data_IF_539238621196
#
_entry.id   IF_539238621196
#
_cell.length_a   1.000
_cell.length_b   1.000
_cell.length_c   1.000
_cell.angle_alpha   90.00
_cell.angle_beta   90.00
_cell.angle_gamma   90.00
#
_symmetry.space_group_name_H-M   'P 1'
#
loop_
_entity.id
_entity.type
_entity.pdbx_description
1 polymer ?
#
# COMPACT_ATOMS: atom_id res chain seq x y z
N UNK A 1 9.10 37.86 2.20
CA UNK A 1 9.42 36.07 2.60
C UNK A 1 9.33 35.22 0.91
N UNK A 2 10.61 34.63 1.03
CA UNK A 2 11.22 34.15 -0.21
C UNK A 2 11.03 32.64 0.11
N UNK A 3 10.56 31.48 -0.96
CA UNK A 3 10.53 30.22 -0.90
C UNK A 3 11.05 29.59 -1.01
N UNK A 4 11.74 28.26 -0.05
CA UNK A 4 13.05 28.18 0.08
C UNK A 4 12.85 26.30 -0.09
N UNK A 5 13.57 25.64 -0.90
CA UNK A 5 12.98 24.22 -1.44
C UNK A 5 13.64 23.40 0.66
N UNK A 6 13.46 22.35 0.62
CA UNK A 6 13.67 21.62 1.53
C UNK A 6 15.12 21.11 1.40
N UNK A 7 15.81 21.07 2.55
CA UNK A 7 17.32 20.67 2.91
C UNK A 7 17.20 18.78 2.76
N UNK A 8 15.91 18.56 3.50
CA UNK A 8 15.94 17.11 4.18
C UNK A 8 14.19 16.74 4.57
N UNK A 9 14.04 15.10 4.35
CA UNK A 9 12.98 14.73 4.54
C UNK A 9 12.34 14.95 6.21
N UNK A 10 11.32 15.51 6.37
CA UNK A 10 10.61 15.54 7.26
C UNK A 10 9.00 14.80 8.00
N UNK A 11 9.32 14.06 6.80
CA UNK A 11 7.89 12.79 6.86
C UNK A 11 7.97 11.56 5.92
N UNK A 12 7.53 10.39 6.35
CA UNK A 12 7.51 9.08 6.23
C UNK A 12 6.12 8.92 6.06
N UNK A 13 5.48 8.33 4.77
CA UNK A 13 4.18 7.95 4.72
C UNK A 13 4.17 6.80 4.19
N UNK A 14 3.94 5.84 4.88
CA UNK A 14 3.90 4.12 5.12
C UNK A 14 2.03 3.71 4.80
N UNK A 15 2.38 2.62 4.08
CA UNK A 15 1.38 1.84 3.67
C UNK A 15 1.43 1.15 4.88
N UNK A 16 0.88 -0.43 4.87
CA UNK A 16 0.09 -0.96 5.96
C UNK A 16 0.61 -2.58 5.46
N UNK A 17 -0.45 -3.29 4.72
CA UNK A 17 -0.13 -4.54 4.55
C UNK A 17 0.55 -4.91 3.05
N UNK A 18 2.02 -5.39 3.36
CA UNK A 18 2.90 -5.76 2.60
C UNK A 18 3.59 -4.83 2.70
N UNK A 19 4.05 -3.46 4.00
CA UNK A 19 4.42 -2.51 3.76
C UNK A 19 5.35 -2.56 5.13
N UNK A 20 4.35 -2.85 6.28
CA UNK A 20 4.98 -2.59 7.76
C UNK A 20 4.48 -3.47 8.44
N UNK A 21 3.26 -4.29 7.79
CA UNK A 21 2.23 -5.65 8.53
C UNK A 21 2.25 -6.59 7.27
N UNK A 22 1.91 -7.56 7.71
CA UNK A 22 1.31 -8.79 6.37
C UNK A 22 2.30 -9.09 5.42
N UNK A 23 3.48 -9.92 5.60
CA UNK A 23 4.10 -9.96 4.76
C UNK A 23 3.45 -10.78 3.42
N UNK A 24 3.70 -10.34 2.28
CA UNK A 24 2.91 -10.73 1.28
C UNK A 24 1.45 -10.37 1.00
N UNK A 25 1.13 -9.47 1.72
CA UNK A 25 -0.20 -8.86 1.57
C UNK A 25 -1.45 -10.27 1.28
N UNK A 26 -1.41 -11.00 2.16
CA UNK A 26 -2.59 -11.82 2.05
C UNK A 26 -3.83 -11.27 2.48
N UNK A 27 -3.64 -10.48 3.54
CA UNK A 27 -5.19 -10.14 4.50
C UNK A 27 -6.31 -10.03 3.41
N UNK A 28 -6.50 -9.34 2.45
CA UNK A 28 -7.25 -8.75 1.66
C UNK A 28 -7.30 -9.42 0.61
N UNK A 29 -6.65 -10.69 0.41
CA UNK A 29 -6.93 -11.31 -1.19
C UNK A 29 -7.60 -12.52 -0.96
N UNK A 30 -7.34 -13.03 0.08
CA UNK A 30 -8.59 -15.08 0.46
C UNK A 30 -9.87 -13.99 0.72
N UNK A 31 -10.25 -12.59 0.98
CA UNK A 31 -11.15 -12.33 1.60
C UNK A 31 -12.26 -11.72 0.36
N UNK A 32 -11.62 -11.70 -0.71
CA UNK A 32 -11.98 -10.73 -1.69
C UNK A 32 -12.74 -11.98 -2.49
N UNK A 33 -11.50 -13.60 -2.55
CA UNK A 33 -12.09 -14.85 -3.28
C UNK A 33 -13.88 -15.38 -2.03
N UNK A 34 -13.23 -15.45 -1.05
CA UNK A 34 -14.49 -15.60 0.05
C UNK A 34 -15.90 -15.04 -0.20
N UNK A 35 -15.68 -13.66 -0.29
CA UNK A 35 -16.68 -12.36 -0.61
C UNK A 35 -17.66 -12.98 -1.84
N UNK A 36 -16.60 -12.84 -3.08
CA UNK A 36 -17.18 -13.32 -4.73
C UNK A 36 -18.15 -14.11 -4.16
N UNK A 37 -17.50 -15.66 -3.13
CA UNK A 37 -17.75 -17.16 -3.62
C UNK A 37 -19.47 -17.29 -3.24
N UNK A 38 -19.68 -16.01 -1.84
CA UNK A 38 -20.75 -16.02 -1.22
C UNK A 38 -22.05 -16.13 -2.11
N UNK A 39 -21.48 -15.30 -3.74
CA UNK A 39 -22.32 -14.80 -4.86
C UNK A 39 -22.36 -15.72 -6.17
N UNK A 40 -21.96 -17.07 -5.41
CA UNK A 40 -21.64 -17.90 -6.77
C UNK A 40 -20.79 -18.13 -7.48
N UNK A 41 -19.57 -16.58 -7.19
CA UNK A 41 -19.19 -16.03 -8.62
C UNK A 41 -17.56 -16.53 -7.93
N UNK A 42 -16.42 -17.31 -9.14
CA UNK A 42 -15.44 -17.75 -8.59
C UNK A 42 -14.18 -16.69 -9.06
N UNK A 43 -13.17 -16.12 -8.36
CA UNK A 43 -12.65 -15.17 -8.88
C UNK A 43 -10.49 -16.40 -7.87
N UNK A 44 -10.00 -16.08 -8.53
CA UNK A 44 -8.89 -16.46 -8.61
C UNK A 44 -7.94 -15.61 -7.24
N UNK A 45 -6.57 -16.14 -6.82
CA UNK A 45 -6.01 -15.06 -5.63
C UNK A 45 -5.51 -14.62 -6.94
N UNK A 46 -4.44 -14.94 -7.66
CA UNK A 46 -4.04 -13.67 -9.05
C UNK A 46 -5.02 -12.53 -9.33
N UNK A 47 -6.07 -12.81 -9.52
CA UNK A 47 -6.98 -12.12 -10.09
C UNK A 47 -7.24 -10.89 -8.94
N UNK A 48 -6.87 -11.67 -7.85
CA UNK A 48 -7.46 -10.60 -6.21
C UNK A 48 -6.57 -9.76 -6.31
N UNK A 49 -5.53 -10.13 -6.51
CA UNK A 49 -4.38 -9.44 -6.57
C UNK A 49 -3.50 -8.10 -7.60
N UNK A 50 -4.47 -8.19 -8.49
CA UNK A 50 -4.09 -7.34 -9.84
C UNK A 50 -4.57 -5.96 -9.61
N UNK A 51 -5.98 -5.88 -8.38
CA UNK A 51 -6.17 -4.20 -8.16
C UNK A 51 -5.42 -3.69 -6.92
N UNK A 52 -4.74 -4.31 -6.25
CA UNK A 52 -4.31 -4.48 -4.87
C UNK A 52 -3.93 -3.06 -4.49
N UNK A 53 -4.14 -2.34 -3.22
CA UNK A 53 -3.77 -0.98 -3.00
C UNK A 53 -4.91 -0.21 -3.08
N UNK A 54 -5.96 0.09 -3.95
CA UNK A 54 -7.14 0.36 -4.19
C UNK A 54 -8.00 0.47 -2.59
N UNK A 55 -8.95 1.52 -2.84
CA UNK A 55 -10.30 1.16 -2.17
C UNK A 55 -11.09 0.05 -2.18
N UNK A 56 -11.52 -0.45 -1.53
CA UNK A 56 -11.91 -1.84 -1.34
C UNK A 56 -12.69 -1.75 -2.38
N UNK A 57 -14.21 -0.82 -1.95
CA UNK A 57 -14.98 -0.68 -3.05
C UNK A 57 -14.25 -0.98 -4.56
N UNK A 58 -14.06 0.13 -5.04
CA UNK A 58 -12.90 0.57 -6.21
C UNK A 58 -12.61 -0.64 -6.69
N UNK A 59 -11.67 -2.01 -5.69
CA UNK A 59 -10.99 -3.11 -6.10
C UNK A 59 -12.05 -3.77 -6.24
N UNK A 60 -13.57 -3.98 -6.09
CA UNK A 60 -14.09 -5.15 -6.49
C UNK A 60 -14.94 -4.52 -7.77
N UNK A 61 -15.17 -3.28 -7.58
CA UNK A 61 -15.35 -2.68 -8.77
C UNK A 61 -14.39 -3.15 -9.72
N UNK A 62 -13.08 -3.04 -9.79
CA UNK A 62 -12.24 -3.25 -11.08
C UNK A 62 -12.23 -4.65 -11.33
N UNK A 63 -12.58 -5.53 -10.20
CA UNK A 63 -12.69 -6.88 -10.78
C UNK A 63 -13.82 -7.44 -11.06
N UNK A 64 -14.66 -7.07 -10.93
CA UNK A 64 -16.11 -7.12 -11.72
C UNK A 64 -16.05 -6.49 -13.46
N UNK A 65 -15.04 -5.45 -13.74
CA UNK A 65 -14.80 -5.40 -15.12
C UNK A 65 -13.87 -6.06 -15.81
N UNK A 66 -13.30 -7.05 -15.36
CA UNK A 66 -12.68 -7.57 -15.73
C UNK A 66 -13.26 -8.75 -16.55
N UNK A 67 -13.10 -8.84 -17.91
CA UNK A 67 -14.12 -9.86 -18.75
C UNK A 67 -14.62 -10.92 -17.89
N UNK A 68 -13.45 -11.59 -17.53
CA UNK A 68 -13.66 -13.54 -17.01
C UNK A 68 -14.68 -13.30 -15.79
N UNK A 69 -14.50 -12.45 -14.95
CA UNK A 69 -15.16 -12.41 -13.69
C UNK A 69 -16.26 -11.67 -14.40
N UNK A 70 -16.52 -10.62 -15.11
CA UNK A 70 -17.64 -10.34 -15.36
C UNK A 70 -18.52 -11.45 -15.99
N UNK A 71 -17.73 -12.32 -16.99
CA UNK A 71 -18.66 -13.36 -17.79
C UNK A 71 -18.93 -14.68 -16.84
N UNK A 72 -18.21 -14.64 -15.30
CA UNK A 72 -18.61 -15.92 -14.46
C UNK A 72 -19.90 -15.29 -14.28
N UNK A 73 -19.82 -14.00 -13.36
CA UNK A 73 -21.34 -13.13 -13.20
C UNK A 73 -22.54 -13.44 -13.81
N UNK A 74 -22.09 -13.25 -15.00
CA UNK A 74 -23.00 -13.03 -16.22
C UNK A 74 -23.79 -14.58 -16.25
N UNK A 75 -22.95 -15.94 -15.98
CA UNK A 75 -23.38 -16.97 -16.01
C UNK A 75 -24.30 -17.50 -14.70
N UNK A 76 -24.04 -16.46 -13.78
CA UNK A 76 -24.92 -16.97 -12.17
C UNK A 76 -26.61 -15.84 -12.62
N UNK A 77 -26.08 -15.09 -12.74
CA UNK A 77 -26.83 -13.99 -13.09
C UNK A 77 -27.69 -13.35 -14.26
N UNK A 78 -26.96 -13.84 -15.40
CA UNK A 78 -28.18 -13.26 -16.48
C UNK A 78 -27.46 -11.94 -17.03
N UNK A 79 -27.01 -11.32 -16.21
CA UNK A 79 -26.49 -9.87 -16.61
C UNK A 79 -25.33 -9.48 -15.55
N UNK A 80 -24.65 -8.62 -16.62
CA UNK A 80 -23.17 -8.09 -16.09
C UNK A 80 -23.42 -6.82 -14.29
N UNK A 81 -22.50 -6.89 -13.73
CA UNK A 81 -22.47 -6.90 -12.69
C UNK A 81 -22.75 -4.95 -12.21
N UNK A 82 -23.63 -4.81 -11.82
CA UNK A 82 -24.12 -3.33 -11.49
C UNK A 82 -23.45 -2.50 -10.15
N UNK A 83 -23.41 -1.34 -10.44
CA UNK A 83 -22.67 -0.84 -8.90
C UNK A 83 -23.66 -1.14 -7.45
N UNK A 84 -24.59 -1.27 -7.58
CA UNK A 84 -25.64 -2.13 -6.54
C UNK A 84 -24.87 -3.50 -6.13
N UNK A 85 -24.65 -4.39 -7.35
CA UNK A 85 -24.12 -5.49 -6.86
C UNK A 85 -22.44 -5.20 -6.65
N UNK A 86 -21.66 -4.28 -6.93
CA UNK A 86 -20.61 -4.36 -6.19
C UNK A 86 -20.64 -3.87 -4.77
N UNK A 87 -21.81 -2.64 -4.50
CA UNK A 87 -22.10 -2.34 -3.35
C UNK A 87 -22.47 -4.27 -2.40
N UNK A 88 -23.58 -4.90 -2.79
CA UNK A 88 -23.59 -6.06 -2.08
C UNK A 88 -22.68 -6.70 -1.96
N UNK A 89 -21.12 -7.23 -2.59
CA UNK A 89 -20.12 -8.05 -2.64
C UNK A 89 -19.35 -6.97 -1.33
N UNK A 90 -18.72 -5.35 -1.59
CA UNK A 90 -18.21 -4.73 -0.53
C UNK A 90 -19.16 -5.03 1.00
N UNK A 91 -20.65 -5.22 0.84
CA UNK A 91 -20.72 -5.22 2.10
C UNK A 91 -20.95 -6.46 2.94
N UNK A 92 -20.74 -7.78 1.91
CA UNK A 92 -19.72 -9.26 2.37
C UNK A 92 -18.72 -9.29 3.15
N UNK A 93 -17.98 -8.45 1.94
CA UNK A 93 -16.23 -8.03 2.34
C UNK A 93 -15.91 -7.74 3.21
N UNK A 94 -16.74 -7.06 4.15
CA UNK A 94 -16.38 -5.69 5.36
C UNK A 94 -16.28 -7.02 6.72
N UNK A 95 -16.78 -7.61 6.94
CA UNK A 95 -17.32 -8.57 8.44
C UNK A 95 -16.17 -9.34 8.11
N UNK A 96 -16.02 -10.07 6.97
CA UNK A 96 -14.76 -10.97 6.42
C UNK A 96 -13.51 -10.56 7.07
N UNK A 97 -13.09 -9.27 5.84
CA UNK A 97 -12.15 -8.69 6.35
C UNK A 97 -11.90 -8.52 7.74
N UNK A 98 -12.72 -8.00 8.66
CA UNK A 98 -12.93 -7.72 9.75
C UNK A 98 -12.18 -8.56 11.02
N UNK A 99 -12.85 -9.95 10.35
CA UNK A 99 -12.76 -11.07 11.57
C UNK A 99 -11.72 -11.61 11.17
N UNK A 100 -10.57 -11.80 9.75
CA UNK A 100 -9.44 -12.10 9.31
C UNK A 100 -8.45 -10.70 9.76
N UNK A 101 -8.46 -10.30 9.93
CA UNK A 101 -7.44 -9.04 10.29
C UNK A 101 -6.67 -9.25 11.04
N UNK A 102 -6.81 -9.99 12.53
CA UNK A 102 -5.97 -10.45 13.18
C UNK A 102 -4.93 -11.54 12.81
N UNK A 103 -5.41 -12.89 12.02
CA UNK A 103 -4.91 -13.42 11.26
C UNK A 103 -3.56 -13.10 10.72
N UNK A 104 -3.51 -11.91 10.06
CA UNK A 104 -2.29 -11.37 9.02
C UNK A 104 -1.86 -9.55 9.61
N UNK A 105 -2.10 -9.45 10.90
CA UNK A 105 -0.93 -8.48 11.19
C UNK A 105 0.22 -8.74 11.61
N UNK A 106 0.42 -9.32 11.71
CA UNK A 106 1.67 -9.67 12.15
C UNK A 106 2.93 -8.67 11.07
N UNK A 107 4.13 -7.82 11.98
CA UNK A 107 4.90 -7.14 12.07
C UNK A 107 5.99 -7.96 10.67
N UNK A 108 6.12 -6.58 9.80
CA UNK A 108 7.06 -7.22 8.61
C UNK A 108 8.54 -7.05 9.44
N UNK A 109 9.36 -8.27 9.23
CA UNK A 109 10.71 -8.25 9.73
C UNK A 109 11.36 -6.92 9.79
N UNK A 110 12.13 -6.05 10.77
CA UNK A 110 12.71 -4.93 10.82
C UNK A 110 11.94 -3.71 10.25
N UNK A 111 10.93 -4.03 10.55
CA UNK A 111 9.78 -2.55 10.68
C UNK A 111 9.94 -1.43 11.48
N UNK A 112 9.70 -1.88 12.85
CA UNK A 112 9.77 -1.61 14.14
C UNK A 112 11.29 -0.71 13.94
N UNK A 113 12.42 -1.55 13.71
CA UNK A 113 13.65 -0.44 14.15
C UNK A 113 14.25 -0.25 13.14
N UNK A 114 13.49 -0.23 11.80
CA UNK A 114 13.44 0.87 10.75
C UNK A 114 12.67 2.32 10.99
N UNK A 115 11.40 1.82 11.45
CA UNK A 115 10.69 3.02 12.32
C UNK A 115 11.30 3.75 13.18
N UNK A 116 11.88 3.34 14.18
CA UNK A 116 12.27 3.79 14.57
C UNK A 116 13.91 4.88 14.75
N UNK A 117 14.62 4.04 13.84
CA UNK A 117 15.39 4.88 13.20
C UNK A 117 15.41 6.24 12.41
N UNK A 118 14.33 6.14 11.97
CA UNK A 118 13.74 7.11 11.07
C UNK A 118 13.38 8.09 12.22
N UNK A 119 12.30 7.94 13.20
CA UNK A 119 12.12 8.75 14.49
C UNK A 119 13.56 9.20 15.21
N UNK A 120 14.44 9.34 15.37
CA UNK A 120 15.58 9.21 15.82
C UNK A 120 16.21 10.60 14.86
N UNK A 121 15.95 10.12 13.61
CA UNK A 121 16.21 11.39 12.90
C UNK A 121 15.92 12.74 12.52
N UNK A 122 14.12 12.60 13.31
CA UNK A 122 13.02 13.80 13.68
C UNK A 122 12.00 13.33 12.72
N UNK A 123 11.89 12.47 11.76
CA UNK A 123 11.21 11.91 10.89
C UNK A 123 9.71 11.71 11.30
N UNK A 124 8.39 12.21 11.28
CA UNK A 124 7.32 11.65 11.33
C UNK A 124 6.85 10.97 10.68
N UNK A 125 5.78 9.74 11.21
CA UNK A 125 5.56 8.70 10.46
C UNK A 125 3.97 8.69 10.31
N UNK A 126 3.57 9.25 9.43
CA UNK A 126 2.41 9.37 8.72
C UNK A 126 1.70 7.32 8.48
N UNK A 127 0.92 7.50 8.00
CA UNK A 127 0.26 6.06 7.00
C UNK A 127 -1.10 6.82 6.59
N UNK A 128 -1.09 5.69 5.56
CA UNK A 128 -2.49 5.17 4.99
C UNK A 128 -2.86 4.21 4.21
N UNK A 129 -4.25 3.71 4.19
CA UNK A 129 -4.04 2.26 3.52
C UNK A 129 -5.64 2.22 2.68
N UNK A 130 -5.80 1.79 1.90
CA UNK A 130 -7.10 1.00 0.97
C UNK A 130 -7.81 0.36 1.83
N UNK A 131 -7.70 0.69 3.14
CA UNK A 131 -8.79 -0.40 4.34
C UNK A 131 -9.84 0.95 4.36
N UNK A 132 -10.87 0.92 4.61
CA UNK A 132 -12.10 1.80 5.32
C UNK A 132 -11.68 2.00 6.79
N UNK A 133 -12.46 3.07 7.44
CA UNK A 133 -12.00 3.57 8.76
C UNK A 133 -12.08 2.39 9.94
N UNK A 134 -13.13 1.56 9.38
CA UNK A 134 -13.37 0.68 10.63
C UNK A 134 -12.68 -0.04 10.52
N UNK A 135 -11.78 -0.85 9.35
CA UNK A 135 -10.79 -1.88 9.19
C UNK A 135 -9.93 -0.95 9.96
N UNK A 136 -9.36 -0.13 9.29
CA UNK A 136 -7.92 0.76 9.85
C UNK A 136 -8.22 0.99 11.70
N UNK A 137 -9.22 0.95 11.88
CA UNK A 137 -9.24 1.47 13.66
C UNK A 137 -8.91 0.37 14.35
N UNK A 138 -9.33 -1.23 13.71
CA UNK A 138 -8.85 -2.53 14.27
C UNK A 138 -7.34 -3.21 14.14
N UNK A 139 -6.91 -2.59 12.67
CA UNK A 139 -5.46 -2.93 12.51
C UNK A 139 -4.52 -1.39 13.12
N UNK A 140 -5.25 -0.36 13.68
CA UNK A 140 -4.20 0.15 14.54
C UNK A 140 -4.08 -0.39 15.80
N UNK A 141 -5.47 -0.95 16.40
CA UNK A 141 -5.74 -1.23 17.77
C UNK A 141 -4.56 -2.33 18.17
N UNK A 142 -4.50 -3.50 17.13
CA UNK A 142 -4.15 -4.72 16.49
C UNK A 142 -2.11 -4.38 16.82
N UNK A 143 -1.75 -3.37 15.68
CA UNK A 143 -0.55 -2.98 15.36
C UNK A 143 0.17 -1.95 16.56
N UNK A 144 -0.23 -1.52 16.89
CA UNK A 144 0.06 -0.36 18.50
C UNK A 144 0.20 -2.02 19.63
N UNK A 145 -0.71 -3.06 19.53
CA UNK A 145 -0.18 -3.70 20.95
C UNK A 145 0.92 -4.56 20.43
N UNK A 146 1.05 -4.88 19.36
CA UNK A 146 2.62 -5.60 18.51
C UNK A 146 3.65 -4.18 18.49
N UNK A 147 3.87 -3.09 19.23
CA UNK A 147 4.90 -1.88 18.86
C UNK A 147 4.76 -1.01 18.16
N UNK A 148 3.69 -0.91 16.84
CA UNK A 148 4.15 -0.41 15.67
C UNK A 148 2.63 1.13 16.04
N UNK A 149 3.30 2.18 15.75
CA UNK A 149 2.61 3.51 16.05
C UNK A 149 2.90 4.75 15.18
N UNK A 150 2.01 5.09 13.98
CA UNK A 150 2.05 5.88 13.53
C UNK A 150 1.59 7.40 13.94
N UNK A 151 2.34 8.06 13.58
CA UNK A 151 1.85 9.72 14.02
C UNK A 151 0.95 10.07 13.61
N UNK A 152 -0.06 10.03 12.06
CA UNK A 152 -1.47 10.37 11.94
C UNK A 152 -1.69 8.69 10.95
N UNK A 153 -2.78 8.24 10.68
CA UNK A 153 -3.77 7.20 10.28
C UNK A 153 -4.55 8.12 9.33
N UNK A 154 -4.78 7.79 7.85
CA UNK A 154 -5.79 8.37 7.18
C UNK A 154 -6.19 6.69 6.03
N UNK A 155 -7.59 6.90 6.74
CA UNK A 155 -8.12 5.15 5.91
C UNK A 155 -9.05 5.96 4.51
N UNK A 156 -9.49 5.06 3.46
CA UNK A 156 -9.75 5.24 2.04
C UNK A 156 -10.94 6.37 2.41
N UNK A 157 -11.88 5.95 2.91
CA UNK A 157 -13.07 6.77 3.41
C UNK A 157 -13.38 8.05 4.00
N UNK A 158 -11.88 8.49 4.73
CA UNK A 158 -11.74 9.46 5.57
C UNK A 158 -11.36 10.94 4.24
N UNK A 159 -11.26 10.67 2.89
CA UNK A 159 -10.80 11.73 2.07
C UNK A 159 -11.49 11.10 1.23
N UNK A 160 -12.29 12.33 -0.33
CA UNK A 160 -12.95 12.42 -1.23
C UNK A 160 -12.80 11.14 -2.67
N UNK A 161 -11.02 11.02 -2.22
CA UNK A 161 -10.65 10.08 -3.42
C UNK A 161 -9.78 9.21 -2.17
N UNK A 162 -9.95 7.76 -2.68
CA UNK A 162 -8.50 7.05 -2.25
C UNK A 162 -7.31 6.76 -3.23
N UNK A 163 -6.14 6.20 -3.20
CA UNK A 163 -5.68 5.86 -3.62
C UNK A 163 -5.82 4.97 -5.55
N UNK A 164 -5.44 5.37 -6.41
CA UNK A 164 -4.08 5.73 -6.45
C UNK A 164 -4.25 7.71 -6.54
N UNK A 165 -5.35 8.38 -5.78
CA UNK A 165 -5.01 9.29 -5.70
C UNK A 165 -4.49 10.47 -4.54
N UNK A 166 -3.97 11.57 -4.65
CA UNK A 166 -2.99 12.04 -3.87
C UNK A 166 -3.44 12.42 -2.05
N UNK A 167 -5.17 11.94 -2.20
CA UNK A 167 -5.55 12.55 -0.65
C UNK A 167 -4.87 12.38 0.49
N UNK A 168 -5.16 10.70 0.35
CA UNK A 168 -4.94 10.18 1.53
C UNK A 168 -3.21 10.82 2.01
N UNK A 169 -2.48 10.73 1.60
CA UNK A 169 -0.84 11.31 1.54
C UNK A 169 -0.99 12.70 1.93
N UNK A 170 -1.77 13.33 1.20
CA UNK A 170 -1.67 14.72 1.54
C UNK A 170 -2.78 15.09 2.62
N UNK A 171 -3.74 14.47 2.94
CA UNK A 171 -4.09 14.39 4.35
C UNK A 171 -3.08 13.87 5.83
N UNK A 172 -2.24 13.84 5.86
CA UNK A 172 -0.58 13.26 6.36
C UNK A 172 -0.19 14.45 6.54
N UNK A 173 0.20 15.03 5.56
CA UNK A 173 1.04 16.46 5.14
C UNK A 173 0.16 17.03 5.95
N UNK A 174 -1.30 17.48 5.77
CA UNK A 174 -1.52 18.61 6.56
C UNK A 174 -1.88 18.12 8.46
N UNK A 175 -1.85 17.17 8.43
CA UNK A 175 -2.09 16.40 9.88
C UNK A 175 -0.68 16.41 10.39
N UNK A 176 0.20 15.96 10.08
CA UNK A 176 1.75 16.33 10.85
C UNK A 176 2.32 17.59 10.85
N UNK A 177 2.02 18.66 9.94
CA UNK A 177 2.38 19.98 9.84
C UNK A 177 3.64 20.09 9.14
N UNK A 178 3.79 19.53 7.82
CA UNK A 178 4.75 19.04 6.88
C UNK A 178 4.74 20.64 6.31
N UNK A 179 5.77 21.00 6.18
CA UNK A 179 5.94 22.41 5.56
C UNK A 179 5.71 22.35 4.09
N UNK A 180 6.33 21.16 3.48
CA UNK A 180 6.60 21.29 1.98
C UNK A 180 6.65 19.53 1.81
N UNK A 181 5.44 19.29 0.64
CA UNK A 181 5.48 18.14 0.06
C UNK A 181 6.46 17.31 -0.92
N UNK A 182 7.54 18.17 -0.94
CA UNK A 182 9.18 17.35 -1.72
C UNK A 182 10.03 17.39 -0.30
N UNK A 183 9.25 17.52 0.93
CA UNK A 183 9.84 17.18 2.13
C UNK A 183 8.93 15.60 2.95
N UNK A 184 8.22 14.90 1.75
CA UNK A 184 7.58 13.87 2.49
C UNK A 184 8.26 12.80 1.51
N UNK A 185 8.14 11.51 1.58
CA UNK A 185 8.65 9.97 1.29
C UNK A 185 7.41 9.20 1.20
N UNK A 186 6.93 8.64 0.07
CA UNK A 186 5.63 7.54 0.24
C UNK A 186 6.31 5.75 -0.13
N UNK A 187 6.25 5.05 0.77
CA UNK A 187 6.27 3.50 0.69
C UNK A 187 5.24 3.60 0.83
N UNK A 188 4.86 2.35 -0.25
CA UNK A 188 4.00 1.42 -0.57
C UNK A 188 4.66 0.14 -1.34
N UNK A 189 3.91 -0.84 -1.09
CA UNK A 189 3.87 -2.33 -2.04
C UNK A 189 3.73 -2.46 -3.50
N UNK A 190 2.54 -1.79 -3.33
CA UNK A 190 1.75 -1.55 -4.68
C UNK A 190 1.49 -0.51 -6.05
N UNK A 191 1.46 -0.62 -6.91
CA UNK A 191 1.52 0.28 -8.39
C UNK A 191 0.94 1.58 -7.83
N UNK A 192 -0.79 1.52 -7.10
CA UNK A 192 -1.68 2.32 -7.06
C UNK A 192 -1.15 3.37 -5.95
N UNK A 193 -0.59 2.65 -5.08
CA UNK A 193 0.34 3.46 -3.47
C UNK A 193 1.44 4.26 -4.17
N UNK A 194 2.43 4.00 -4.96
CA UNK A 194 3.21 4.52 -5.62
C UNK A 194 2.74 5.88 -6.80
N UNK A 195 1.76 5.49 -7.26
CA UNK A 195 1.02 6.41 -7.81
C UNK A 195 0.13 7.41 -7.06
N UNK A 196 -0.27 7.10 -5.92
CA UNK A 196 -0.44 8.44 -5.30
C UNK A 196 0.61 9.49 -4.48
N UNK A 197 1.76 8.73 -4.54
CA UNK A 197 3.17 9.32 -3.61
C UNK A 197 3.57 10.10 -5.10
N UNK A 198 3.49 9.68 -6.09
CA UNK A 198 4.48 10.58 -8.02
C UNK A 198 3.10 11.64 -7.62
N UNK A 199 1.66 11.57 -7.85
CA UNK A 199 0.33 12.40 -7.70
C UNK A 199 1.13 13.53 -6.26
N UNK A 200 0.64 13.24 -5.86
CA UNK A 200 1.31 13.79 -4.51
C UNK A 200 2.10 14.88 -4.13
N UNK A 201 3.56 14.69 -4.77
CA UNK A 201 4.74 15.37 -5.15
C UNK A 201 5.81 15.08 -3.99
N UNK A 202 5.35 14.04 -3.76
CA UNK A 202 6.79 13.20 -2.48
C UNK A 202 7.72 12.37 -3.43
N UNK A 203 8.31 12.31 -2.75
CA UNK A 203 9.45 11.25 -3.11
C UNK A 203 8.71 9.93 -2.96
N UNK A 204 9.07 8.91 -3.63
CA UNK A 204 8.45 7.63 -4.10
C UNK A 204 9.72 6.17 -3.41
N UNK A 205 9.35 5.00 -2.57
CA UNK A 205 9.95 3.82 -2.27
C UNK A 205 8.96 2.89 -2.47
N UNK A 206 8.90 2.10 -3.97
CA UNK A 206 8.63 0.68 -4.16
C UNK A 206 9.37 -0.42 -3.01
N UNK A 207 8.31 -0.90 -2.49
CA UNK A 207 8.98 -2.39 -1.60
C UNK A 207 8.33 -3.79 -2.55
N UNK A 208 9.35 -4.13 -3.01
CA UNK A 208 9.39 -5.41 -4.17
C UNK A 208 9.56 -6.38 -4.19
N UNK A 209 9.43 -6.79 -2.52
CA UNK A 209 9.81 -8.51 -1.93
C UNK A 209 8.62 -8.72 -0.43
N UNK A 210 8.51 -7.89 -0.24
CA UNK A 210 7.83 -7.68 1.38
C UNK A 210 6.12 -7.61 1.32
N UNK A 211 5.76 -7.85 0.08
CA UNK A 211 4.13 -7.37 -0.19
C UNK A 211 3.76 -7.92 -1.31
N UNK A 212 2.39 -7.50 -1.97
CA UNK A 212 1.91 -8.15 -3.04
C UNK A 212 2.00 -8.23 -4.52
N UNK A 213 3.45 -8.12 -4.32
CA UNK A 213 3.87 -7.96 -5.89
C UNK A 213 4.75 -9.41 -6.38
N UNK A 214 5.42 -9.96 -4.93
CA UNK A 214 5.76 -10.64 -4.57
C UNK A 214 5.34 -12.06 -3.97
N UNK A 215 3.91 -11.07 -3.80
CA UNK A 215 2.56 -12.62 -2.99
C UNK A 215 3.82 -14.04 -1.97
N UNK A 216 4.77 -13.91 -1.51
CA UNK A 216 5.06 -14.99 -0.43
C UNK A 216 4.77 -14.37 0.35
N UNK A 217 4.71 -15.37 1.59
CA UNK A 217 4.95 -15.50 2.98
C UNK A 217 6.98 -14.89 3.10
N UNK A 218 6.93 -14.67 4.43
CA UNK A 218 8.34 -14.21 4.74
C UNK A 218 9.33 -15.91 5.07
N UNK A 219 9.02 -16.84 4.82
CA UNK A 219 9.25 -18.41 5.09
C UNK A 219 9.72 -18.56 3.63
N UNK A 220 8.98 -18.44 2.60
CA UNK A 220 9.02 -18.28 1.62
C UNK A 220 10.09 -17.77 0.69
N UNK A 221 9.84 -16.55 0.89
CA UNK A 221 11.07 -15.35 0.75
C UNK A 221 12.03 -16.08 0.88
N UNK A 222 12.67 -16.38 2.58
CA UNK A 222 13.71 -16.58 2.57
C UNK A 222 14.20 -18.02 2.12
N UNK A 223 13.25 -19.08 1.71
CA UNK A 223 14.05 -19.78 1.28
C UNK A 223 14.12 -20.05 -0.73
N UNK A 224 13.70 -18.69 -0.89
CA UNK A 224 13.79 -18.45 -2.68
C UNK A 224 15.18 -18.33 -3.06
N UNK A 225 15.53 -19.19 -3.87
CA UNK A 225 16.96 -18.91 -4.13
C UNK A 225 16.93 -17.80 -5.07
N UNK A 226 18.43 -17.51 -5.28
CA UNK A 226 18.51 -16.26 -5.84
C UNK A 226 18.64 -15.64 -7.33
N UNK A 227 18.73 -17.10 -7.63
CA UNK A 227 18.54 -16.76 -9.32
C UNK A 227 16.67 -16.60 -9.02
N UNK A 228 16.07 -17.17 -8.70
CA UNK A 228 14.30 -17.12 -8.59
C UNK A 228 13.66 -15.78 -8.06
N UNK A 229 14.76 -15.54 -6.83
CA UNK A 229 14.29 -13.90 -6.50
C UNK A 229 15.06 -12.95 -7.27
N UNK A 230 15.91 -13.25 -8.09
CA UNK A 230 16.48 -12.27 -9.53
C UNK A 230 15.71 -12.06 -10.82
N UNK A 231 14.93 -13.38 -11.22
CA UNK A 231 14.25 -13.13 -11.61
C UNK A 231 12.72 -12.32 -11.46
N UNK A 232 12.12 -12.99 -10.16
CA UNK A 232 10.83 -12.30 -9.67
C UNK A 232 11.23 -10.78 -9.69
N UNK A 233 12.58 -10.42 -9.07
CA UNK A 233 12.70 -8.73 -9.15
C UNK A 233 12.59 -8.13 -10.60
N UNK A 234 12.91 -8.71 -11.50
CA UNK A 234 13.02 -8.68 -12.86
C UNK A 234 11.54 -8.04 -13.42
N UNK A 235 10.73 -9.17 -13.17
CA UNK A 235 9.49 -9.32 -13.31
C UNK A 235 8.30 -8.26 -12.68
N UNK A 236 8.84 -7.67 -11.42
CA UNK A 236 8.09 -7.08 -10.69
C UNK A 236 8.68 -5.50 -11.18
N UNK A 237 10.00 -5.20 -11.26
CA UNK A 237 10.64 -3.87 -11.40
C UNK A 237 9.62 -3.46 -12.88
N UNK A 238 9.34 -4.32 -13.93
CA UNK A 238 8.82 -4.12 -15.02
C UNK A 238 7.19 -3.78 -14.54
N UNK A 239 6.76 -4.17 -13.92
CA UNK A 239 5.68 -4.27 -13.45
C UNK A 239 5.38 -2.91 -12.92
N UNK A 240 6.25 -2.47 -12.18
CA UNK A 240 6.12 -0.85 -11.72
C UNK A 240 6.56 0.16 -12.49
N UNK A 241 7.14 0.06 -13.29
CA UNK A 241 7.95 1.16 -14.73
C UNK A 241 7.37 2.29 -15.01
N UNK A 242 5.55 1.75 -15.17
CA UNK A 242 4.64 2.78 -15.50
C UNK A 242 4.44 3.84 -14.42
N UNK A 243 4.57 3.62 -13.27
CA UNK A 243 4.31 3.94 -11.99
C UNK A 243 5.50 4.99 -11.45
N UNK A 244 6.86 4.99 -11.87
CA UNK A 244 8.07 5.70 -11.68
C UNK A 244 7.85 6.08 -10.82
N UNK A 245 8.60 5.08 -9.72
CA UNK A 245 9.14 5.03 -8.70
C UNK A 245 10.72 6.24 -8.67
N UNK A 246 10.84 6.42 -6.91
CA UNK A 246 11.93 6.91 -7.14
C UNK A 246 13.31 6.51 -7.13
N UNK A 247 12.74 4.81 -5.95
CA UNK A 247 13.75 4.09 -5.23
C UNK A 247 12.46 3.13 -5.37
N UNK A 248 13.63 1.41 -5.61
CA UNK A 248 12.60 -0.02 -5.12
C UNK A 248 13.70 -0.33 -4.65
N UNK A 249 12.82 -1.16 -3.45
CA UNK A 249 14.32 -1.58 -2.31
C UNK A 249 13.45 -3.24 -2.28
N UNK A 250 13.89 -4.32 -1.43
CA UNK A 250 13.60 -5.58 -1.15
C UNK A 250 12.11 -5.13 0.03
N UNK A 251 12.66 -4.75 1.01
CA UNK A 251 12.07 -4.99 2.31
C UNK A 251 12.18 -3.39 2.72
N UNK A 252 11.02 -2.99 3.70
CA UNK A 252 11.58 -1.86 4.59
C UNK A 252 13.00 -1.49 5.45
N UNK A 253 13.53 -2.76 5.30
CA UNK A 253 15.08 -2.94 6.08
C UNK A 253 16.01 -1.93 5.10
N UNK A 254 15.77 -1.96 4.07
CA UNK A 254 16.86 -1.02 3.13
C UNK A 254 16.25 0.60 2.93
N UNK A 255 15.36 0.55 3.89
CA UNK A 255 14.83 2.18 3.75
C UNK A 255 15.89 2.88 4.12
N UNK A 256 16.67 3.13 5.43
CA UNK A 256 17.51 3.84 5.90
C UNK A 256 18.65 4.29 5.45
N UNK A 257 19.26 3.79 4.20
CA UNK A 257 20.29 3.99 2.92
C UNK A 257 19.37 4.75 2.06
N UNK A 258 18.38 4.27 1.67
CA UNK A 258 17.22 5.60 0.77
C UNK A 258 16.65 7.01 1.30
N UNK A 259 16.65 6.82 2.67
CA UNK A 259 16.24 7.94 2.81
C UNK A 259 17.60 8.57 3.03
N UNK A 260 18.93 8.75 3.45
CA UNK A 260 20.13 9.33 3.05
C UNK A 260 20.34 9.53 1.80
N UNK A 261 20.21 9.04 1.23
CA UNK A 261 20.52 9.45 -0.42
C UNK A 261 19.06 10.78 -0.30
N UNK A 262 17.91 10.78 -0.30
CA UNK A 262 17.10 11.49 -0.42
C UNK A 262 17.56 12.85 0.49
N UNK A 263 17.64 12.78 1.62
CA UNK A 263 18.46 13.76 1.99
C UNK A 263 19.77 14.60 1.30
N UNK A 264 20.78 13.78 0.82
CA UNK A 264 21.69 14.43 -0.27
C UNK A 264 21.13 14.85 -1.29
N UNK A 265 20.20 14.81 -2.14
CA UNK A 265 19.57 15.41 -3.15
C UNK A 265 18.86 16.44 -2.88
N UNK A 266 18.06 16.44 -1.56
CA UNK A 266 17.61 17.50 -1.07
C UNK A 266 18.37 18.52 -0.87
N UNK A 267 19.29 18.46 -0.43
CA UNK A 267 20.74 19.12 0.26
C UNK A 267 21.60 19.59 -1.15
N UNK A 268 21.26 19.24 -2.13
CA UNK A 268 21.82 19.59 -3.54
C UNK A 268 20.59 20.77 -4.11
N UNK A 269 19.46 20.51 -3.80
CA UNK A 269 18.39 21.25 -4.40
C UNK A 269 17.69 20.31 -5.60
N UNK A 270 17.82 18.60 -5.28
CA UNK A 270 16.92 17.93 -6.34
C UNK A 270 15.55 18.19 -5.62
N UNK A 271 14.67 17.59 -6.52
CA UNK A 271 13.14 17.58 -6.14
C UNK A 271 12.64 16.75 -6.40
N UNK A 272 11.18 15.52 -5.84
CA UNK A 272 10.76 14.94 -6.38
C UNK A 272 10.37 14.55 -8.03
N UNK A 273 9.91 16.02 -8.49
CA UNK A 273 9.78 16.03 -10.02
C UNK A 273 10.60 16.43 -10.95
N UNK A 274 12.23 16.73 -10.28
CA UNK A 274 13.32 16.70 -11.17
C UNK A 274 13.60 15.53 -11.94
N UNK A 275 13.53 15.15 -13.45
CA UNK A 275 13.87 14.00 -13.64
C UNK A 275 15.38 13.47 -13.87
#
# INVERSE_FOLDING_TARGET
MNYANPTKLQAAILDWAGTVVDFGSFAPTQIFVEAFAEFDVQVSIEEARGPMGMGKWDHIRTLCNQPEVAERYRTVFGRTPTDDDVTAIYKRFMPLQIEKIAEHSALIPGALDTIAHLRQQGIKIGSCSGYPKQVMDKVVELAATNGYVADHVVATDEVPNGRPWPAQALANVIALGIDDVAACVKIDDTVPGILEGRRAGMWTVALICSGNALGLDYEDYRALGSDKLASERKRIHAMFEGSRPHYMIDTITDLPEVIADINQRLAKGEMPQTN
#
